data_IF_765319550155
#
_entry.id   IF_765319550155
#
_cell.length_a   1.000
_cell.length_b   1.000
_cell.length_c   1.000
_cell.angle_alpha   90.00
_cell.angle_beta   90.00
_cell.angle_gamma   90.00
#
_symmetry.space_group_name_H-M   'P 1'
#
loop_
_entity.id
_entity.type
_entity.pdbx_description
1 polymer ?
#
# COMPACT_ATOMS: atom_id res chain seq x y z
N UNK A 1 12.18 13.88 2.08
CA UNK A 1 11.74 12.92 2.89
C UNK A 1 10.77 12.65 1.53
N UNK A 2 10.26 11.31 0.94
CA UNK A 2 9.54 11.31 -0.52
C UNK A 2 7.91 11.51 0.19
N UNK A 3 7.70 12.26 -1.14
CA UNK A 3 6.01 12.85 -1.13
C UNK A 3 5.26 11.36 -0.99
N UNK A 4 5.75 10.01 -1.31
CA UNK A 4 4.78 9.00 -0.62
C UNK A 4 4.32 8.74 0.55
N UNK A 5 5.28 9.22 1.32
CA UNK A 5 5.21 9.76 2.73
C UNK A 5 3.99 9.83 3.08
N UNK A 6 3.06 9.19 4.13
CA UNK A 6 1.70 9.77 4.24
C UNK A 6 0.46 8.67 4.72
N UNK A 7 -0.46 8.97 5.49
CA UNK A 7 -1.80 8.17 5.95
C UNK A 7 -2.56 7.91 4.99
N UNK A 8 -2.76 6.96 4.37
CA UNK A 8 -4.09 6.43 3.53
C UNK A 8 -5.06 5.60 3.79
N UNK A 9 -6.43 6.20 3.30
CA UNK A 9 -7.62 5.53 4.08
C UNK A 9 -8.26 5.03 2.81
N UNK A 10 -8.30 3.72 2.70
CA UNK A 10 -9.09 3.05 1.54
C UNK A 10 -10.53 3.43 1.84
N UNK A 11 -10.97 3.21 0.18
CA UNK A 11 -12.61 3.98 0.74
C UNK A 11 -13.65 2.56 0.85
N UNK A 12 -13.00 1.33 0.18
CA UNK A 12 -13.75 0.26 0.29
C UNK A 12 -13.27 -1.34 1.07
N UNK A 13 -12.55 -1.15 1.45
CA UNK A 13 -11.86 -2.07 2.03
C UNK A 13 -11.55 -2.27 3.75
N UNK A 14 -11.69 -1.18 4.55
CA UNK A 14 -11.54 -0.89 5.67
C UNK A 14 -10.12 -0.79 6.24
N UNK A 15 -9.30 -0.19 5.50
CA UNK A 15 -8.12 -0.61 5.23
C UNK A 15 -7.23 0.63 5.33
N UNK A 16 -6.57 1.11 5.98
CA UNK A 16 -5.05 2.14 6.40
C UNK A 16 -4.15 1.72 6.48
N UNK A 17 -3.26 2.49 5.19
CA UNK A 17 -1.83 2.20 4.98
C UNK A 17 -0.98 3.26 5.08
N UNK A 18 -0.13 3.41 6.42
CA UNK A 18 0.40 4.47 6.76
C UNK A 18 1.99 4.15 5.87
N UNK A 19 2.58 5.17 5.69
CA UNK A 19 3.63 5.01 4.84
C UNK A 19 4.93 6.18 5.45
N UNK A 20 5.88 5.39 5.57
CA UNK A 20 6.87 6.44 6.70
C UNK A 20 8.19 6.71 6.57
N UNK A 21 8.92 5.68 5.57
CA UNK A 21 10.26 5.99 5.01
C UNK A 21 10.17 5.46 3.43
N UNK A 22 9.39 6.30 2.88
CA UNK A 22 9.76 6.38 1.37
C UNK A 22 10.85 6.88 0.61
N UNK A 23 11.68 6.11 0.19
CA UNK A 23 12.85 6.44 -0.47
C UNK A 23 13.06 6.36 -1.98
N UNK A 24 12.94 7.87 -2.67
CA UNK A 24 13.17 7.76 -4.08
C UNK A 24 14.44 7.66 -5.04
N UNK A 25 15.17 7.53 -4.35
CA UNK A 25 16.21 6.63 -4.75
C UNK A 25 16.46 5.54 -5.35
N UNK A 26 15.97 4.71 -4.64
CA UNK A 26 15.41 3.47 -5.06
C UNK A 26 13.85 2.85 -5.16
N UNK A 27 12.96 3.37 -4.66
CA UNK A 27 11.93 3.49 -4.68
C UNK A 27 11.81 2.61 -3.67
N UNK A 28 12.12 2.24 -2.80
CA UNK A 28 11.09 1.51 -1.62
C UNK A 28 10.51 1.76 -0.39
N UNK A 29 9.81 1.39 0.31
CA UNK A 29 9.11 1.86 1.83
C UNK A 29 8.66 0.63 2.17
N UNK A 30 8.14 1.46 3.61
CA UNK A 30 8.17 1.00 4.83
C UNK A 30 7.11 1.04 5.69
N UNK A 31 5.97 0.66 6.83
CA UNK A 31 5.24 1.18 7.21
C UNK A 31 4.06 0.27 7.57
N UNK A 32 3.35 0.51 8.29
CA UNK A 32 1.99 -0.41 9.08
C UNK A 32 0.57 -0.25 7.77
N UNK A 33 -0.01 -1.31 7.67
CA UNK A 33 -0.92 -1.56 6.97
C UNK A 33 -2.39 -2.14 8.01
N UNK A 34 -3.30 -1.51 8.37
CA UNK A 34 -4.15 -1.81 8.97
C UNK A 34 -5.51 -2.27 7.77
N UNK A 35 -5.99 -3.69 8.29
CA UNK A 35 -6.97 -3.98 7.73
C UNK A 35 -8.07 -4.86 8.92
N UNK A 36 -9.22 -4.03 9.04
CA UNK A 36 -10.47 -4.86 9.86
C UNK A 36 -9.81 -4.71 11.11
N UNK A 37 -9.52 -4.11 11.85
CA UNK A 37 -8.62 -3.65 12.85
C UNK A 37 -7.07 -4.26 13.55
N UNK A 38 -6.28 -5.31 12.18
CA UNK A 38 -5.57 -5.73 12.40
C UNK A 38 -4.28 -5.28 11.72
N UNK A 39 -3.14 -5.17 12.55
CA UNK A 39 -1.90 -4.73 11.95
C UNK A 39 -1.17 -5.14 11.37
N UNK A 40 -0.53 -5.15 10.09
CA UNK A 40 0.15 -5.82 9.36
C UNK A 40 1.43 -4.72 9.30
N UNK A 41 3.07 -5.39 9.86
CA UNK A 41 3.74 -4.81 9.13
C UNK A 41 4.15 -4.79 7.57
N UNK A 42 4.71 -3.50 7.21
CA UNK A 42 4.75 -3.61 5.73
C UNK A 42 5.70 -3.11 4.97
N UNK A 43 6.02 -3.63 3.70
CA UNK A 43 6.88 -3.17 2.74
C UNK A 43 6.85 -3.17 1.49
N UNK A 44 7.47 -1.77 0.73
CA UNK A 44 6.78 -2.47 -0.21
C UNK A 44 7.33 -1.38 -1.30
N UNK A 45 7.30 -1.36 -2.84
CA UNK A 45 8.07 -0.50 -3.88
C UNK A 45 7.73 0.06 -4.86
N UNK A 46 8.27 1.02 -5.39
CA UNK A 46 7.07 2.30 -6.70
C UNK A 46 8.75 2.25 -7.78
N UNK A 47 8.03 2.68 -8.73
CA UNK A 47 8.56 3.13 -9.68
C UNK A 47 7.85 3.82 -10.68
N UNK A 48 8.85 4.69 -10.95
CA UNK A 48 8.23 5.94 -12.25
C UNK A 48 7.84 5.54 -13.68
N UNK A 49 6.65 5.58 -14.53
CA UNK A 49 7.07 6.03 -15.81
C UNK A 49 8.19 6.61 -16.22
N UNK A 50 9.20 5.82 -16.92
CA UNK A 50 10.36 6.60 -17.53
C UNK A 50 11.67 7.20 -16.64
N UNK A 51 11.53 6.44 -15.53
CA UNK A 51 12.37 6.44 -13.93
C UNK A 51 11.62 8.19 -13.58
N UNK A 52 11.27 9.39 -14.00
CA UNK A 52 11.14 10.43 -13.84
C UNK A 52 9.41 10.80 -14.13
N UNK A 53 8.41 10.11 -14.80
CA UNK A 53 7.21 10.25 -15.35
C UNK A 53 6.13 10.49 -14.50
N UNK A 54 4.80 10.67 -14.45
CA UNK A 54 4.09 11.31 -13.36
C UNK A 54 3.42 9.63 -13.03
N UNK A 55 3.21 8.76 -13.83
CA UNK A 55 2.26 7.61 -13.48
C UNK A 55 3.63 6.60 -12.45
N UNK A 56 3.12 6.39 -11.20
CA UNK A 56 3.59 5.95 -10.47
C UNK A 56 2.81 4.18 -10.37
N UNK A 57 3.94 2.71 -10.88
CA UNK A 57 3.18 1.63 -9.95
C UNK A 57 3.40 1.56 -8.81
N UNK A 58 3.00 1.02 -7.97
CA UNK A 58 3.41 0.45 -6.55
C UNK A 58 3.07 -0.54 -5.93
N UNK A 59 3.65 -1.41 -5.64
CA UNK A 59 3.51 -2.88 -4.59
C UNK A 59 3.33 -2.62 -3.13
N UNK A 60 2.66 -3.58 -2.35
CA UNK A 60 2.69 -3.41 -1.05
C UNK A 60 2.80 -4.85 -0.86
N UNK A 61 3.49 -5.44 0.39
CA UNK A 61 3.43 -6.67 0.90
C UNK A 61 3.52 -6.64 2.60
N UNK A 62 2.38 -7.20 3.41
CA UNK A 62 2.02 -7.31 4.73
C UNK A 62 1.77 -8.72 5.24
N UNK A 63 2.29 -8.49 6.62
CA UNK A 63 3.06 -9.71 7.09
C UNK A 63 2.16 -9.78 8.75
N UNK A 64 1.33 -10.25 9.21
CA UNK A 64 1.09 -10.12 10.63
C UNK A 64 1.29 -11.46 11.24
N UNK A 65 2.29 -12.17 12.29
CA UNK A 65 2.23 -13.29 12.61
C UNK A 65 0.72 -14.21 13.05
N UNK A 66 0.67 -13.55 13.46
CA UNK A 66 -1.15 -14.01 14.05
C UNK A 66 -2.50 -14.10 13.01
N UNK A 67 -2.01 -13.27 11.81
CA UNK A 67 -3.18 -12.92 11.18
C UNK A 67 -3.01 -13.34 9.50
N UNK A 68 -1.66 -13.53 9.12
CA UNK A 68 -1.45 -14.03 8.23
C UNK A 68 -0.89 -13.21 6.99
N UNK A 69 -0.62 -12.80 5.87
CA UNK A 69 -0.57 -11.85 4.74
C UNK A 69 -1.27 -11.35 4.15
N UNK A 70 -0.61 -10.17 3.61
CA UNK A 70 -1.40 -9.43 2.70
C UNK A 70 -0.67 -8.83 1.43
N UNK A 71 -1.31 -8.94 0.25
CA UNK A 71 -0.29 -8.55 -1.18
C UNK A 71 -1.27 -7.06 -1.51
N UNK A 72 -1.02 -5.86 -2.13
CA UNK A 72 -1.44 -4.95 -2.88
C UNK A 72 -0.67 -4.43 -3.76
N UNK A 73 -1.18 -4.36 -5.27
CA UNK A 73 -1.36 -3.92 -6.66
C UNK A 73 -1.57 -1.94 -6.44
N UNK A 74 -1.08 -0.89 -6.88
CA UNK A 74 -1.72 0.80 -6.28
C UNK A 74 -0.93 1.14 -7.55
N UNK A 75 -1.54 2.24 -7.97
CA UNK A 75 -1.29 3.16 -8.89
C UNK A 75 -1.65 4.36 -8.60
N UNK A 76 -0.34 5.46 -8.77
CA UNK A 76 -1.02 6.82 -8.73
C UNK A 76 -0.56 7.50 -9.89
N UNK A 77 -1.68 8.34 -10.39
CA UNK A 77 -1.74 9.00 -11.92
C UNK A 77 -0.29 9.99 -11.65
N UNK A 78 -0.03 10.45 -10.39
CA UNK A 78 1.08 11.79 -9.85
C UNK A 78 1.75 11.32 -9.29
N UNK A 79 3.12 12.31 -8.49
CA UNK A 79 3.82 12.28 -7.43
C UNK A 79 3.23 12.64 -6.34
N UNK A 80 1.94 13.43 -6.47
CA UNK A 80 1.16 14.05 -5.35
C UNK A 80 0.82 12.44 -4.59
N UNK A 81 0.35 11.54 -4.99
CA UNK A 81 0.30 10.63 -4.18
C UNK A 81 -1.40 10.90 -3.49
N UNK A 82 -2.12 11.70 -4.26
CA UNK A 82 -3.84 12.59 -3.46
C UNK A 82 -4.55 10.73 -3.21
N UNK A 83 -4.39 10.12 -4.51
CA UNK A 83 -4.81 8.76 -4.32
C UNK A 83 -4.13 7.42 -5.39
N UNK A 84 -4.54 7.19 -4.47
CA UNK A 84 -3.99 5.53 -5.02
C UNK A 84 -5.21 4.65 -5.76
N UNK A 85 -5.32 3.95 -6.82
CA UNK A 85 -6.14 2.95 -7.18
C UNK A 85 -5.56 1.92 -6.70
N UNK A 86 -6.33 0.26 -6.10
CA UNK A 86 -5.54 -0.54 -5.24
C UNK A 86 -6.69 -1.50 -5.71
N UNK A 87 -5.59 -2.51 -5.79
CA UNK A 87 -6.23 -4.25 -5.90
C UNK A 87 -5.25 -4.77 -5.02
N UNK A 88 -5.91 -5.86 -3.89
CA UNK A 88 -5.00 -6.74 -3.04
C UNK A 88 -5.35 -8.00 -2.65
N UNK A 89 -5.02 -8.55 -2.09
CA UNK A 89 -5.80 -9.54 -1.42
C UNK A 89 -5.19 -9.76 -0.02
N UNK A 90 -5.65 -10.96 1.12
CA UNK A 90 -5.65 -11.28 2.33
C UNK A 90 -5.48 -12.85 2.22
N UNK A 91 -4.53 -13.40 3.29
CA UNK A 91 -4.65 -14.67 2.99
C UNK A 91 -4.79 -14.94 4.64
N UNK A 92 -5.49 -15.78 5.63
CA UNK A 92 -4.97 -15.92 6.58
C UNK A 92 -4.98 -17.55 7.37
N UNK A 93 -4.53 -18.00 8.53
CA UNK A 93 -4.19 -19.08 9.05
C UNK A 93 -5.43 -19.88 9.16
N UNK A 94 -6.67 -19.66 8.91
CA UNK A 94 -7.81 -19.59 8.24
C UNK A 94 -8.12 -20.33 7.36
N UNK A 95 -7.56 -20.51 6.28
CA UNK A 95 -7.65 -20.79 4.96
C UNK A 95 -8.22 -19.97 3.94
N UNK A 96 -8.97 -18.99 4.87
CA UNK A 96 -9.85 -17.84 3.73
C UNK A 96 -8.63 -16.94 2.49
N UNK A 97 -9.39 -16.50 1.72
CA UNK A 97 -8.55 -16.03 0.65
C UNK A 97 -9.48 -14.68 0.19
N UNK A 98 -9.21 -13.94 0.60
CA UNK A 98 -10.06 -12.61 0.33
C UNK A 98 -9.67 -11.59 -0.61
N UNK A 99 -10.58 -10.79 -1.60
CA UNK A 99 -9.86 -10.29 -2.81
C UNK A 99 -10.14 -8.60 -2.03
N UNK A 100 -9.48 -7.93 -2.46
CA UNK A 100 -9.94 -6.29 -1.86
C UNK A 100 -9.86 -5.55 -3.06
N UNK A 101 -10.14 -4.60 -2.90
CA UNK A 101 -10.36 -3.36 -3.84
C UNK A 101 -10.59 -1.89 -3.37
N UNK A 102 -10.78 -0.89 -3.99
CA UNK A 102 -10.96 0.45 -4.03
C UNK A 102 -9.62 1.37 -4.11
N UNK A 103 -9.67 2.69 -3.63
CA UNK A 103 -8.90 3.99 -3.52
C UNK A 103 -8.23 4.39 -2.21
N UNK A 104 -6.96 4.33 -2.16
CA UNK A 104 -6.22 4.93 -0.83
C UNK A 104 -6.16 6.39 -1.18
N UNK A 105 -7.15 7.56 -0.37
CA UNK A 105 -7.23 8.47 -0.28
C UNK A 105 -6.08 9.04 0.74
N UNK A 106 -4.97 9.87 0.25
CA UNK A 106 -4.27 10.65 1.48
C UNK A 106 -4.66 11.12 2.44
N UNK A 107 -5.00 11.42 3.62
CA UNK A 107 -5.51 12.10 4.63
C UNK A 107 -4.23 13.58 4.97
#
# INVERSE_FOLDING_TARGET
MSSINGTYVNSNADARLVVTDGNDSNGSFSGELTQAGVKYSVAGHYHFQNSTGQPTIINVSGYNDGYGYQAWALFSPDHNYARLRASGARSNFSGDVVGLSGEFLKQ
#
